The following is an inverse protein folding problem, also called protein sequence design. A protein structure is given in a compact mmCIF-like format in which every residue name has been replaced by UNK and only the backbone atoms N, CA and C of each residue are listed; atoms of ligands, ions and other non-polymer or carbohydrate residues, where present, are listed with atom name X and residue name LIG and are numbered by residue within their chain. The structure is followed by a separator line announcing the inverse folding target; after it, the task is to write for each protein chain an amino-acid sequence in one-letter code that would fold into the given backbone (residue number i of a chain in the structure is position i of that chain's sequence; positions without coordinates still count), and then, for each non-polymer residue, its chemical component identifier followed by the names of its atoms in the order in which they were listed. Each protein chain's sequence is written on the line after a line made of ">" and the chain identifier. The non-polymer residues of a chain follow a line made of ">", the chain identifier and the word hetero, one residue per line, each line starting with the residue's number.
data_IF_639842541910
#
_entry.id   IF_639842541910
#
_cell.length_a   1.000
_cell.length_b   1.000
_cell.length_c   1.000
_cell.angle_alpha   90.00
_cell.angle_beta   90.00
_cell.angle_gamma   90.00
#
_symmetry.space_group_name_H-M   'P 1'
#
loop_
_entity.id
_entity.type
_entity.pdbx_description
1 polymer ?
#
# COMPACT_ATOMS: atom_id res chain seq x y z
N UNK A 1 -6.49 -11.78 4.12
CA UNK A 1 -6.33 -12.73 5.01
C UNK A 1 -7.73 -13.21 5.82
N UNK A 2 -8.65 -12.70 4.97
CA UNK A 2 -10.47 -13.61 5.08
C UNK A 2 -10.39 -14.92 4.11
N UNK A 3 -9.75 -14.83 3.15
CA UNK A 3 -9.58 -16.10 1.95
C UNK A 3 -9.27 -16.86 3.00
N UNK A 4 -7.51 -16.71 3.35
CA UNK A 4 -6.90 -17.93 4.45
C UNK A 4 -7.65 -18.55 5.72
N UNK A 5 -8.69 -17.24 6.39
CA UNK A 5 -9.00 -17.86 7.34
C UNK A 5 -10.29 -19.03 6.83
N UNK A 6 -10.54 -18.43 5.87
CA UNK A 6 -11.49 -19.46 5.31
C UNK A 6 -11.57 -20.88 4.52
N UNK A 7 -10.29 -21.12 3.69
CA UNK A 7 -9.86 -21.96 3.58
C UNK A 7 -9.22 -23.07 5.17
N UNK A 8 -8.73 -22.24 6.30
CA UNK A 8 -8.52 -23.20 7.28
C UNK A 8 -9.64 -23.53 8.22
N UNK A 9 -10.86 -23.37 7.92
CA UNK A 9 -12.31 -23.21 8.60
C UNK A 9 -13.16 -24.25 7.82
N UNK A 10 -12.61 -24.73 6.83
CA UNK A 10 -13.70 -25.28 5.61
C UNK A 10 -13.85 -26.81 6.32
N UNK A 11 -15.04 -27.23 6.38
CA UNK A 11 -15.52 -28.11 7.40
C UNK A 11 -15.42 -29.30 6.26
N UNK A 12 -14.13 -30.56 6.42
CA UNK A 12 -13.93 -31.73 5.50
C UNK A 12 -15.45 -32.61 5.88
N UNK A 13 -16.38 -33.00 6.46
CA UNK A 13 -17.01 -33.35 6.49
C UNK A 13 -18.85 -32.91 6.01
N UNK A 14 -19.37 -33.42 5.40
CA UNK A 14 -20.58 -32.86 5.44
C UNK A 14 -21.68 -32.52 6.54
N UNK A 15 -20.98 -33.37 7.22
CA UNK A 15 -22.28 -33.22 8.70
C UNK A 15 -21.84 -32.23 9.66
N UNK A 16 -20.58 -31.18 9.79
CA UNK A 16 -20.43 -30.41 10.63
C UNK A 16 -21.47 -29.30 10.86
N UNK A 17 -21.87 -28.72 11.74
CA UNK A 17 -22.67 -27.66 11.51
C UNK A 17 -21.76 -26.24 11.06
N UNK A 18 -22.08 -25.78 10.11
CA UNK A 18 -21.75 -24.11 9.85
C UNK A 18 -21.02 -23.46 10.82
N UNK A 19 -19.84 -23.29 11.27
CA UNK A 19 -19.78 -21.90 12.04
C UNK A 19 -19.20 -21.03 11.40
N UNK A 20 -20.06 -19.95 11.25
CA UNK A 20 -19.75 -18.50 11.08
C UNK A 20 -19.05 -17.81 12.04
N UNK A 21 -17.83 -17.11 11.63
CA UNK A 21 -16.98 -15.88 12.87
C UNK A 21 -17.16 -14.88 12.02
N UNK A 22 -16.76 -13.72 12.59
CA UNK A 22 -16.93 -12.34 12.08
C UNK A 22 -15.84 -11.82 13.22
N UNK A 23 -14.76 -11.69 12.44
CA UNK A 23 -13.67 -10.95 13.19
C UNK A 23 -13.71 -9.24 12.27
N UNK A 24 -13.42 -8.77 13.43
CA UNK A 24 -12.83 -7.22 13.01
C UNK A 24 -11.64 -6.63 12.48
N UNK A 25 -11.31 -6.05 11.37
CA UNK A 25 -10.06 -6.15 10.82
C UNK A 25 -9.65 -4.62 11.02
N UNK A 26 -8.39 -4.74 12.28
CA UNK A 26 -8.38 -3.24 12.89
C UNK A 26 -7.64 -2.12 11.83
N UNK A 27 -7.02 -2.67 10.60
CA UNK A 27 -6.64 -1.97 9.75
C UNK A 27 -5.91 -2.29 8.24
N UNK A 28 -6.46 -1.90 7.34
CA UNK A 28 -6.55 -2.28 5.77
C UNK A 28 -5.34 -1.61 5.29
N UNK A 29 -4.46 -2.97 4.55
CA UNK A 29 -3.12 -2.36 4.38
C UNK A 29 -3.24 -3.50 2.75
N UNK A 30 -2.71 -2.87 1.81
CA UNK A 30 -2.84 -3.63 0.51
C UNK A 30 -1.38 -4.59 0.67
N UNK A 31 -1.13 -5.50 1.12
CA UNK A 31 0.26 -6.19 0.04
C UNK A 31 0.12 -7.40 -1.19
N UNK A 32 0.95 -6.55 -1.99
CA UNK A 32 0.43 -7.17 -3.46
C UNK A 32 1.59 -8.51 -3.37
N UNK A 33 2.02 -8.10 -2.68
CA UNK A 33 3.49 -9.83 -2.53
C UNK A 33 2.51 -11.12 -1.62
N UNK A 34 2.08 -10.64 -1.12
CA UNK A 34 1.26 -11.47 -0.03
C UNK A 34 -0.13 -12.06 -1.13
N UNK A 35 -0.68 -11.20 -1.89
CA UNK A 35 -2.12 -11.70 -2.82
C UNK A 35 -1.71 -12.67 -3.96
N UNK A 36 0.06 -11.91 -4.48
CA UNK A 36 0.37 -13.02 -5.39
C UNK A 36 0.73 -14.77 -4.83
N UNK A 37 1.10 -14.34 -3.63
CA UNK A 37 1.44 -15.59 -2.72
C UNK A 37 0.46 -16.91 -2.62
N UNK A 38 -0.62 -16.09 -2.46
CA UNK A 38 -1.80 -16.30 -2.02
C UNK A 38 -2.37 -17.10 -3.28
N UNK A 39 -2.41 -16.59 -4.09
CA UNK A 39 -2.87 -16.52 -5.69
C UNK A 39 -2.42 -18.04 -6.09
N UNK A 40 -0.72 -17.72 -6.04
CA UNK A 40 -0.27 -18.73 -5.85
C UNK A 40 -0.67 -20.12 -5.21
N UNK A 41 -0.49 -20.16 -4.08
CA UNK A 41 -1.13 -21.25 -3.39
C UNK A 41 -2.02 -22.03 -3.49
N UNK A 42 -3.69 -20.41 -3.48
CA UNK A 42 -4.61 -21.35 -3.94
C UNK A 42 -4.74 -22.06 -5.72
N UNK A 43 -3.81 -21.78 -6.58
CA UNK A 43 -3.47 -22.45 -8.00
C UNK A 43 -2.72 -23.85 -7.46
N UNK A 44 -2.08 -24.26 -6.55
CA UNK A 44 -1.33 -24.86 -6.44
C UNK A 44 -2.09 -26.13 -5.71
N UNK A 45 -3.11 -25.62 -4.95
CA UNK A 45 -3.98 -26.47 -4.14
C UNK A 45 -4.74 -26.59 -4.84
N UNK A 46 -5.31 -26.61 -5.58
CA UNK A 46 -6.41 -26.33 -6.78
C UNK A 46 -6.09 -27.57 -7.71
N UNK A 47 -4.58 -27.46 -7.82
CA UNK A 47 -4.10 -28.12 -9.07
C UNK A 47 -3.41 -29.41 -8.59
N UNK A 48 -2.87 -29.56 -7.67
CA UNK A 48 -2.37 -30.76 -7.19
C UNK A 48 -3.25 -31.72 -6.21
N UNK A 49 -4.26 -31.13 -5.38
CA UNK A 49 -5.21 -31.43 -4.28
C UNK A 49 -4.34 -32.62 -3.48
N UNK A 50 -3.48 -31.49 -2.65
CA UNK A 50 -2.79 -32.16 -1.85
C UNK A 50 -3.14 -32.78 -0.14
N UNK A 51 -3.01 -33.90 0.55
CA UNK A 51 -2.95 -33.89 1.80
C UNK A 51 -3.52 -32.80 2.11
N UNK A 52 -4.38 -33.36 3.55
CA UNK A 52 -4.79 -31.82 4.39
C UNK A 52 -3.90 -31.38 5.13
N UNK A 53 -3.00 -32.10 5.82
CA UNK A 53 -1.89 -32.07 6.41
C UNK A 53 -0.78 -30.99 5.74
N UNK A 54 -0.18 -31.31 4.27
CA UNK A 54 0.32 -30.47 3.63
C UNK A 54 0.25 -29.73 2.94
N UNK A 55 -1.72 -29.49 2.65
CA UNK A 55 -2.19 -28.48 2.52
C UNK A 55 -1.78 -27.14 3.98
N UNK A 56 -2.39 -27.74 4.83
CA UNK A 56 -2.53 -27.05 6.03
C UNK A 56 -1.06 -26.27 6.51
N UNK A 57 0.32 -27.33 6.33
CA UNK A 57 1.55 -26.92 6.24
C UNK A 57 1.82 -25.52 5.54
N UNK A 58 1.69 -25.38 4.02
CA UNK A 58 1.89 -24.85 3.70
C UNK A 58 0.85 -23.38 3.50
N UNK A 59 -0.19 -23.32 3.94
CA UNK A 59 -0.91 -22.39 4.63
C UNK A 59 -0.55 -21.58 5.99
N UNK A 60 0.40 -22.21 6.60
CA UNK A 60 0.94 -21.72 8.45
C UNK A 60 2.06 -21.63 7.89
N UNK A 61 2.82 -22.08 6.49
CA UNK A 61 4.07 -21.15 6.15
C UNK A 61 4.33 -19.53 5.62
N UNK A 62 2.62 -19.78 4.86
CA UNK A 62 2.29 -18.18 4.39
C UNK A 62 2.28 -17.49 5.51
N UNK A 63 1.28 -17.80 6.66
CA UNK A 63 1.16 -17.27 7.95
C UNK A 63 1.92 -16.34 8.73
N UNK A 64 3.03 -17.04 8.97
CA UNK A 64 4.34 -17.24 9.73
C UNK A 64 5.32 -16.12 9.25
N UNK A 65 4.74 -15.24 7.93
CA UNK A 65 5.20 -13.98 6.99
C UNK A 65 6.47 -14.83 6.07
N UNK A 66 7.03 -13.56 5.54
CA UNK A 66 8.06 -14.01 4.40
C UNK A 66 8.90 -12.17 4.95
N UNK A 67 10.18 -12.24 4.98
CA UNK A 67 11.09 -11.21 4.87
C UNK A 67 10.49 -10.17 3.95
N UNK A 68 10.16 -9.42 4.84
CA UNK A 68 9.86 -7.74 4.25
C UNK A 68 11.06 -6.70 4.26
N UNK A 69 10.47 -5.49 3.07
CA UNK A 69 11.86 -5.28 2.24
C UNK A 69 12.42 -4.51 3.60
N UNK A 70 13.74 -4.04 3.41
CA UNK A 70 14.61 -4.11 4.07
C UNK A 70 13.86 -2.11 4.54
N UNK A 71 14.17 -1.63 5.43
CA UNK A 71 13.58 -0.18 5.68
C UNK A 71 14.83 0.80 4.77
N UNK A 72 15.68 0.85 4.56
CA UNK A 72 16.24 1.17 3.54
C UNK A 72 16.04 0.75 1.69
N UNK A 73 15.46 -0.27 1.32
CA UNK A 73 14.67 -0.52 0.09
C UNK A 73 13.80 0.25 -0.24
N UNK A 74 12.78 0.48 1.56
CA UNK A 74 11.45 1.22 1.47
C UNK A 74 11.97 2.53 1.22
N UNK A 75 12.92 3.32 1.94
CA UNK A 75 12.82 4.24 1.72
C UNK A 75 13.58 4.50 0.39
N UNK A 76 14.27 4.08 -0.23
CA UNK A 76 14.65 4.28 -1.40
C UNK A 76 14.09 4.67 -2.45
N UNK A 77 12.76 3.52 -2.40
CA UNK A 77 11.42 3.62 -3.11
C UNK A 77 10.59 5.01 -2.82
N UNK A 78 10.41 5.38 -1.65
CA UNK A 78 9.85 6.37 -1.18
C UNK A 78 11.07 8.13 -2.34
N UNK A 79 12.26 7.65 -2.32
CA UNK A 79 13.14 8.88 -2.72
C UNK A 79 12.71 8.80 -4.33
N UNK A 80 12.87 7.58 -5.07
CA UNK A 80 12.96 6.86 -6.68
C UNK A 80 11.41 7.35 -7.14
N UNK A 81 10.23 7.09 -6.48
CA UNK A 81 9.62 7.76 -6.88
C UNK A 81 8.59 8.78 -7.09
N UNK A 82 8.94 10.00 -6.18
CA UNK A 82 8.95 11.24 -6.80
C UNK A 82 9.39 11.45 -7.81
N UNK A 83 10.35 11.22 -7.63
CA UNK A 83 12.08 11.98 -8.96
C UNK A 83 11.41 11.39 -10.03
N UNK A 84 10.45 10.21 -10.45
CA UNK A 84 10.51 9.81 -11.95
C UNK A 84 9.01 10.45 -11.94
N UNK A 85 8.10 10.68 -10.89
CA UNK A 85 7.14 11.32 -11.32
C UNK A 85 7.19 12.97 -11.94
N UNK A 86 8.20 13.55 -10.83
CA UNK A 86 8.36 14.98 -11.28
C UNK A 86 8.79 15.15 -12.97
N UNK A 87 9.43 14.00 -13.36
CA UNK A 87 10.39 13.85 -14.79
C UNK A 87 9.23 13.64 -15.84
N UNK A 88 8.34 12.13 -15.59
CA UNK A 88 6.94 12.33 -15.85
C UNK A 88 6.11 13.23 -16.02
N UNK A 89 6.03 14.34 -15.07
CA UNK A 89 4.96 15.59 -15.51
C UNK A 89 6.28 16.59 -16.53
N UNK A 90 6.98 16.34 -16.99
CA UNK A 90 7.62 17.30 -17.55
C UNK A 90 8.90 18.06 -16.79
N UNK A 91 8.96 17.81 -15.40
CA UNK A 91 10.29 18.43 -14.37
C UNK A 91 11.84 18.03 -15.42
N UNK A 92 12.67 19.09 -14.88
CA UNK A 92 13.52 18.98 -15.72
C UNK A 92 14.67 18.09 -14.61
N UNK A 93 15.71 17.28 -14.70
CA UNK A 93 16.46 16.67 -14.42
C UNK A 93 16.81 16.48 -12.53
N UNK A 94 17.53 18.26 -12.65
CA UNK A 94 17.48 19.06 -11.36
C UNK A 94 16.05 19.11 -10.51
N UNK A 95 15.05 19.19 -10.57
CA UNK A 95 13.69 19.01 -10.68
C UNK A 95 13.37 17.26 -9.59
N UNK A 96 13.66 16.49 -10.59
CA UNK A 96 13.83 15.30 -10.18
C UNK A 96 14.49 15.03 -9.04
N UNK A 97 15.89 15.45 -8.96
CA UNK A 97 16.77 15.09 -7.61
C UNK A 97 16.05 16.02 -6.41
N UNK A 98 15.53 17.12 -6.69
CA UNK A 98 14.67 17.91 -5.87
C UNK A 98 13.87 17.35 -5.22
N UNK A 99 12.69 16.47 -5.84
CA UNK A 99 11.91 15.37 -5.47
C UNK A 99 12.49 14.37 -4.88
N UNK A 100 13.78 13.67 -5.45
CA UNK A 100 14.06 12.51 -4.26
C UNK A 100 14.27 13.28 -3.24
N UNK A 101 14.84 14.17 -2.22
CA UNK A 101 15.42 14.69 -1.81
C UNK A 101 14.44 14.88 -0.92
N UNK A 102 12.95 15.25 -1.27
CA UNK A 102 11.66 15.69 -0.86
C UNK A 102 10.91 14.06 -0.29
N UNK A 103 10.80 13.24 -1.21
CA UNK A 103 10.40 12.07 -0.99
C UNK A 103 11.12 11.26 0.18
N UNK A 104 12.30 11.54 0.17
CA UNK A 104 13.20 10.94 0.99
C UNK A 104 12.55 11.37 2.62
N UNK A 105 12.66 12.24 2.70
CA UNK A 105 12.01 12.74 3.50
C UNK A 105 10.75 13.17 4.30
N UNK A 106 10.13 12.82 3.05
CA UNK A 106 8.48 12.54 3.70
C UNK A 106 8.70 10.63 3.49
N UNK A 107 9.57 10.00 3.19
CA UNK A 107 9.71 8.75 3.25
C UNK A 107 9.75 8.30 5.04
N UNK A 108 10.60 9.28 5.37
CA UNK A 108 10.85 8.83 6.88
C UNK A 108 9.93 9.55 7.48
N UNK A 109 9.33 10.48 7.70
CA UNK A 109 7.96 10.93 8.41
C UNK A 109 7.19 9.97 8.14
N UNK A 110 7.09 9.08 7.31
CA UNK A 110 6.16 8.12 7.25
C UNK A 110 6.08 6.92 8.21
N UNK A 111 7.72 6.61 7.93
CA UNK A 111 8.22 5.24 8.40
C UNK A 111 8.48 5.58 9.71
N UNK A 112 8.51 7.16 10.77
CA UNK A 112 9.42 6.91 11.89
C UNK A 112 8.18 7.75 12.60
N UNK A 113 7.55 8.42 11.75
CA UNK A 113 6.47 9.49 12.71
C UNK A 113 5.27 9.03 13.06
N UNK A 114 4.85 7.61 12.79
CA UNK A 114 3.91 6.90 13.49
C UNK A 114 4.10 6.63 14.94
N UNK A 115 5.44 6.64 15.34
CA UNK A 115 5.49 6.94 16.64
C UNK A 115 5.46 8.48 17.40
N UNK A 116 5.26 9.76 16.61
CA UNK A 116 4.96 10.80 17.22
C UNK A 116 3.64 11.42 17.13
N UNK A 117 3.42 10.67 15.67
CA UNK A 117 1.51 11.59 15.19
C UNK A 117 0.83 11.01 15.56
N UNK A 118 0.85 9.72 16.00
CA UNK A 118 -0.35 8.85 16.69
C UNK A 118 -0.77 8.31 15.22
N UNK A 119 -2.01 7.33 15.56
CA UNK A 119 -2.27 6.09 14.68
C UNK A 119 -2.98 6.35 13.84
N UNK A 120 -3.16 7.66 13.59
CA UNK A 120 -4.68 8.03 12.33
C UNK A 120 -3.62 8.71 11.25
N UNK A 121 -4.04 7.60 10.44
CA UNK A 121 -3.99 7.87 9.05
C UNK A 121 -3.99 9.10 8.29
N UNK A 122 -5.08 9.77 8.19
CA UNK A 122 -5.17 10.95 8.34
C UNK A 122 -4.43 12.10 8.41
N UNK A 123 -4.02 12.22 9.62
CA UNK A 123 -3.15 12.98 10.28
C UNK A 123 -1.68 13.34 9.82
N UNK A 124 -1.50 11.97 9.50
CA UNK A 124 0.01 11.62 9.47
C UNK A 124 0.23 12.21 7.54
N UNK A 125 -0.36 11.49 6.93
CA UNK A 125 -0.58 12.13 5.48
C UNK A 125 -0.57 13.54 5.08
N UNK A 126 -1.55 14.29 6.11
CA UNK A 126 -1.57 15.53 6.19
C UNK A 126 -0.10 16.43 6.39
N UNK A 127 0.46 15.99 7.70
CA UNK A 127 1.72 16.49 7.95
C UNK A 127 2.78 15.82 7.17
N UNK A 128 2.90 14.58 6.13
CA UNK A 128 3.63 14.66 5.73
C UNK A 128 3.72 15.31 3.56
N UNK A 129 2.54 15.26 3.40
CA UNK A 129 2.15 16.38 2.26
C UNK A 129 2.58 17.96 2.77
N UNK A 130 2.51 18.77 3.98
CA UNK A 130 3.03 19.80 4.70
C UNK A 130 4.57 19.57 4.70
N UNK A 131 4.92 18.69 5.37
CA UNK A 131 6.62 18.65 5.21
C UNK A 131 6.92 18.61 3.64
N UNK A 132 6.37 18.01 3.07
CA UNK A 132 6.60 17.37 1.29
C UNK A 132 6.66 18.91 0.43
N UNK A 133 5.97 19.69 0.56
CA UNK A 133 5.28 20.68 0.05
C UNK A 133 6.16 21.85 0.28
N UNK A 134 6.35 21.77 1.53
CA UNK A 134 7.33 22.88 2.20
C UNK A 134 8.81 23.31 1.83
N UNK A 135 9.28 21.51 1.95
CA UNK A 135 10.71 21.42 1.46
C UNK A 135 10.96 21.69 0.17
N UNK A 136 10.06 21.02 -0.88
CA UNK A 136 10.16 21.61 -2.41
C UNK A 136 10.54 22.69 -2.60
N UNK A 137 8.77 23.56 -1.99
CA UNK A 137 9.06 25.43 -1.72
C UNK A 137 10.80 25.71 -1.28
N UNK A 138 11.28 25.47 -0.20
CA UNK A 138 12.91 25.81 0.21
C UNK A 138 13.49 25.35 -0.88
N UNK A 139 13.56 23.99 -1.16
CA UNK A 139 14.57 23.36 -2.24
C UNK A 139 14.70 24.67 -3.50
N UNK A 140 13.56 24.62 -4.04
CA UNK A 140 13.26 25.71 -5.15
C UNK A 140 13.62 26.59 -5.01
N UNK A 141 13.14 27.57 -4.03
CA UNK A 141 13.55 29.17 -3.56
C UNK A 141 15.04 28.87 -3.72
N UNK A 142 15.93 27.89 -2.57
CA UNK A 142 17.64 27.48 -2.49
C UNK A 142 18.38 28.06 -4.06
N UNK A 143 17.35 27.45 -5.40
CA UNK A 143 17.91 27.44 -6.64
C UNK A 143 18.32 25.79 -7.11
N UNK A 144 18.22 25.25 -6.66
CA UNK A 144 18.49 23.89 -6.56
C UNK A 144 17.39 23.26 -7.70
N UNK A 145 15.94 23.64 -8.06
CA UNK A 145 15.51 23.22 -9.08
C UNK A 145 14.53 24.28 -9.75
N UNK A 146 14.13 24.54 -10.89
CA UNK A 146 13.27 24.79 -11.57
C UNK A 146 11.65 25.55 -10.87
N UNK A 147 11.19 24.70 -10.98
CA UNK A 147 9.71 24.37 -11.13
C UNK A 147 9.12 23.90 -9.80
N UNK A 148 8.62 24.80 -8.84
CA UNK A 148 7.89 24.13 -7.57
C UNK A 148 6.82 22.96 -7.68
N UNK A 149 5.70 23.88 -8.91
CA UNK A 149 5.08 22.96 -8.74
C UNK A 149 5.21 21.81 -9.09
N UNK A 150 5.96 21.41 -10.29
CA UNK A 150 5.95 20.24 -10.96
C UNK A 150 6.90 19.19 -9.93
N UNK A 151 7.53 19.92 -8.95
CA UNK A 151 8.28 19.24 -7.81
C UNK A 151 7.37 18.67 -6.80
N UNK A 152 6.43 19.54 -6.56
CA UNK A 152 5.04 19.42 -5.46
C UNK A 152 4.41 17.94 -5.94
N UNK A 153 3.94 18.27 -7.27
CA UNK A 153 3.06 17.33 -7.43
C UNK A 153 3.68 16.34 -7.71
N UNK A 154 5.13 15.61 -8.07
CA UNK A 154 5.71 14.41 -8.31
C UNK A 154 5.44 13.98 -7.00
N UNK A 155 5.94 14.84 -5.73
CA UNK A 155 6.12 14.31 -4.05
C UNK A 155 4.69 13.84 -3.44
N UNK A 156 3.44 15.18 -3.92
CA UNK A 156 2.32 14.22 -3.44
C UNK A 156 1.46 13.30 -4.18
N UNK A 157 1.97 13.00 -5.47
CA UNK A 157 1.79 11.82 -6.42
C UNK A 157 1.93 10.74 -5.32
N UNK A 158 2.93 10.42 -4.80
CA UNK A 158 3.39 9.29 -3.57
C UNK A 158 2.36 8.68 -2.29
N UNK A 159 1.58 10.50 -1.96
CA UNK A 159 0.67 9.88 -1.29
C UNK A 159 -1.11 9.96 -1.33
N UNK A 160 -1.04 9.98 -2.64
CA UNK A 160 -2.00 9.53 -3.07
C UNK A 160 -2.58 8.02 -3.55
N UNK A 161 -3.76 7.53 -2.39
CA UNK A 161 -4.07 6.16 -2.25
C UNK A 161 -4.47 5.49 -3.87
N UNK A 162 -3.49 5.62 -4.93
CA UNK A 162 -3.96 5.29 -6.04
C UNK A 162 -4.90 4.00 -6.02
N UNK A 163 -4.34 3.04 -5.72
CA UNK A 163 -5.04 1.75 -5.99
C UNK A 163 -6.53 1.53 -4.79
N UNK A 164 -6.53 2.04 -3.83
CA UNK A 164 -7.80 2.47 -3.24
C UNK A 164 -9.07 3.12 -4.04
N UNK A 165 -8.08 4.26 -4.79
CA UNK A 165 -9.34 5.33 -5.80
C UNK A 165 -9.77 3.92 -6.68
N UNK A 166 -8.46 3.19 -7.68
CA UNK A 166 -8.66 2.60 -8.94
C UNK A 166 -9.81 1.44 -8.42
N UNK A 167 -9.52 0.82 -7.19
CA UNK A 167 -10.38 0.00 -6.98
C UNK A 167 -12.27 0.88 -6.54
N UNK A 168 -12.01 1.79 -6.22
CA UNK A 168 -13.42 2.38 -5.68
C UNK A 168 -14.41 2.41 -7.32
N UNK A 169 -13.62 3.19 -7.93
CA UNK A 169 -13.61 3.35 -9.62
C UNK A 169 -14.21 2.28 -10.28
N UNK A 170 -13.29 1.25 -10.19
CA UNK A 170 -13.73 -0.15 -10.32
C UNK A 170 -15.57 -0.06 -10.27
N UNK A 171 -15.65 -0.38 -8.54
CA UNK A 171 -16.93 -0.65 -7.71
C UNK A 171 -18.18 0.09 -8.63
N UNK A 172 -17.72 1.42 -9.24
CA UNK A 172 -18.19 1.88 -9.80
C UNK A 172 -18.45 1.76 -11.51
N UNK A 173 -17.57 1.73 -12.03
CA UNK A 173 -17.99 0.84 -13.27
C UNK A 173 -19.17 -0.65 -13.57
N UNK A 174 -19.02 -1.63 -12.52
CA UNK A 174 -19.56 -2.62 -12.17
C UNK A 174 -21.09 -2.16 -11.66
N UNK A 175 -21.47 -1.03 -11.17
CA UNK A 175 -22.81 -0.32 -11.15
C UNK A 175 -22.97 -0.88 -9.74
N UNK A 176 -22.25 -0.99 -8.39
CA UNK A 176 -21.98 -1.46 -6.57
C UNK A 176 -21.51 -0.12 -6.63
N UNK A 177 -22.47 1.16 -6.59
CA UNK A 177 -22.76 2.75 -6.04
C UNK A 177 -22.13 2.45 -4.45
N UNK A 178 -22.50 1.38 -3.39
CA UNK A 178 -22.58 1.44 -2.11
C UNK A 178 -21.23 1.28 -1.89
N UNK A 179 -20.93 -0.19 -2.74
CA UNK A 179 -19.26 -0.76 -2.74
C UNK A 179 -18.46 0.60 -2.64
N UNK A 180 -19.05 0.95 -4.10
CA UNK A 180 -17.56 2.14 -4.62
C UNK A 180 -17.80 3.08 -3.75
N UNK A 181 -18.76 3.31 -3.16
CA UNK A 181 -18.62 4.95 -2.20
C UNK A 181 -18.35 4.53 -1.28
N UNK A 182 -18.34 3.60 -0.29
CA UNK A 182 -17.53 3.45 1.22
C UNK A 182 -15.94 3.07 0.56
N UNK A 183 -15.38 2.33 -0.24
CA UNK A 183 -13.88 2.37 -0.62
C UNK A 183 -13.60 3.72 -0.84
N UNK A 184 -14.37 4.73 -1.62
CA UNK A 184 -13.79 5.82 -2.09
C UNK A 184 -13.50 6.99 -0.94
N UNK A 185 -14.56 6.63 -0.10
CA UNK A 185 -14.58 7.63 1.39
C UNK A 185 -13.45 6.84 2.04
N UNK A 186 -12.86 5.77 2.20
CA UNK A 186 -12.13 5.21 3.09
C UNK A 186 -10.47 5.20 2.54
N UNK A 187 -10.34 5.45 1.23
CA UNK A 187 -9.04 6.26 0.67
C UNK A 187 -8.64 7.40 0.64
#
# INVERSE_FOLDING_TARGET
>A
TLALEMLSQAPMAATAPSTSRMRRIPGHGTDIELLERCNDLCRHLCSQVPPLEDAQSLVSALERGYPRYSSHQVLMGYGLAPAFFTLLFGGHFLDGLCAFVCGLAVGICLLYGGRFIGSNSFFRTVVCSTVGSLLSLLLVRLGFGYDVDTVTIGVLMVLVPGVALTNAMREFIAADLISGMIKFAEA
#
